data_IF_659238236996
#
_entry.id   IF_659238236996
#
_cell.length_a   1.000
_cell.length_b   1.000
_cell.length_c   1.000
_cell.angle_alpha   90.00
_cell.angle_beta   90.00
_cell.angle_gamma   90.00
#
_symmetry.space_group_name_H-M   'P 1'
#
loop_
_entity.id
_entity.type
_entity.pdbx_description
1 polymer ?
#
# COMPACT_ATOMS: atom_id res chain seq x y z
N UNK A 1 3.99 -13.98 -9.20
CA UNK A 1 4.98 -14.67 -9.71
C UNK A 1 5.70 -14.40 -9.44
N UNK A 2 7.30 -15.13 -8.78
CA UNK A 2 8.49 -14.06 -8.60
C UNK A 2 8.78 -13.16 -9.20
N UNK A 3 8.73 -13.44 -10.46
CA UNK A 3 8.77 -12.83 -11.32
C UNK A 3 8.31 -11.51 -11.90
N UNK A 4 6.85 -11.72 -11.15
CA UNK A 4 6.04 -10.21 -11.37
C UNK A 4 6.68 -9.06 -10.10
N UNK A 5 7.13 -9.83 -9.17
CA UNK A 5 7.48 -9.15 -7.69
C UNK A 5 8.69 -8.58 -8.25
N UNK A 6 10.17 -9.22 -8.70
CA UNK A 6 11.17 -8.77 -9.19
C UNK A 6 10.87 -7.66 -10.23
N UNK A 7 9.88 -7.70 -11.39
CA UNK A 7 9.74 -6.57 -12.39
C UNK A 7 8.95 -5.31 -11.50
N UNK A 8 7.86 -6.19 -10.89
CA UNK A 8 7.57 -4.72 -9.55
C UNK A 8 8.52 -3.50 -8.92
N UNK A 9 9.40 -4.47 -7.94
CA UNK A 9 10.32 -4.28 -7.13
C UNK A 9 11.05 -2.81 -8.01
N UNK A 10 11.82 -3.84 -9.02
CA UNK A 10 12.87 -2.92 -10.08
C UNK A 10 12.18 -1.85 -10.47
N UNK A 11 11.16 -1.84 -11.00
CA UNK A 11 9.93 -0.55 -11.48
C UNK A 11 10.10 0.00 -10.59
N UNK A 12 9.74 -0.06 -9.19
CA UNK A 12 9.32 0.96 -8.33
C UNK A 12 10.72 1.60 -7.45
N UNK A 13 11.78 0.89 -7.74
CA UNK A 13 12.94 1.31 -7.94
C UNK A 13 13.54 2.73 -8.55
N UNK A 14 12.77 2.18 -9.93
CA UNK A 14 13.18 3.27 -11.05
C UNK A 14 14.49 2.57 -11.80
N UNK A 15 14.72 1.81 -11.71
CA UNK A 15 16.09 0.75 -12.05
C UNK A 15 15.29 0.03 -13.66
N UNK A 16 16.49 0.82 -14.38
CA UNK A 16 16.77 -0.26 -15.71
C UNK A 16 17.05 -1.99 -15.53
N UNK A 17 17.05 -2.50 -16.22
CA UNK A 17 17.80 -3.69 -16.44
C UNK A 17 18.48 -3.49 -16.04
N UNK A 18 19.83 -2.13 -16.82
CA UNK A 18 21.41 -2.75 -16.77
C UNK A 18 21.50 -1.99 -15.18
N UNK A 19 20.88 -0.72 -14.75
CA UNK A 19 21.08 -0.32 -13.60
C UNK A 19 20.79 -1.07 -12.33
N UNK A 20 19.90 -2.14 -12.25
CA UNK A 20 19.92 -3.36 -11.12
C UNK A 20 20.66 -3.90 -11.18
N UNK A 21 21.26 -4.35 -12.96
CA UNK A 21 22.74 -5.30 -12.94
C UNK A 21 23.67 -4.50 -12.27
N UNK A 22 24.16 -3.00 -12.28
CA UNK A 22 25.10 -2.49 -11.74
C UNK A 22 24.72 -2.46 -10.41
N UNK A 23 23.53 -2.20 -10.09
CA UNK A 23 23.18 -1.89 -8.08
C UNK A 23 23.57 -3.42 -7.53
N UNK A 24 23.62 -4.46 -8.05
CA UNK A 24 23.81 -6.15 -7.75
C UNK A 24 25.86 -6.15 -7.97
N UNK A 25 26.36 -4.93 -8.53
CA UNK A 25 27.71 -5.54 -8.73
C UNK A 25 28.45 -6.91 -9.52
N UNK A 26 27.04 -6.24 -11.23
CA UNK A 26 27.45 -7.03 -12.30
C UNK A 26 26.72 -8.66 -12.12
N UNK A 27 26.65 -9.33 -10.57
CA UNK A 27 26.13 -10.28 -9.96
C UNK A 27 25.30 -11.31 -11.08
N UNK A 28 24.89 -10.64 -12.01
CA UNK A 28 23.58 -10.82 -12.91
C UNK A 28 23.55 -9.99 -14.10
N UNK A 29 23.81 -10.21 -14.91
CA UNK A 29 23.48 -9.72 -16.23
C UNK A 29 21.86 -8.75 -16.76
N UNK A 30 22.00 -7.78 -16.85
CA UNK A 30 20.48 -7.11 -17.26
C UNK A 30 19.86 -8.13 -18.37
N UNK A 31 19.95 -9.01 -19.01
CA UNK A 31 19.40 -9.94 -19.93
C UNK A 31 18.87 -11.22 -18.93
N UNK A 32 20.01 -11.37 -17.73
CA UNK A 32 19.58 -12.69 -16.85
C UNK A 32 18.11 -12.00 -15.66
N UNK A 33 18.02 -10.81 -15.67
CA UNK A 33 17.45 -10.17 -14.96
C UNK A 33 15.90 -9.83 -15.88
N UNK A 34 16.05 -9.93 -17.03
CA UNK A 34 14.52 -9.97 -18.08
C UNK A 34 14.23 -11.26 -18.16
N UNK A 35 15.23 -12.46 -18.26
CA UNK A 35 14.41 -13.98 -18.06
C UNK A 35 13.62 -13.69 -16.72
N UNK A 36 14.37 -13.47 -15.25
CA UNK A 36 13.56 -13.68 -14.15
C UNK A 36 12.39 -13.22 -13.79
N UNK A 37 12.11 -11.44 -14.75
CA UNK A 37 11.03 -11.47 -15.09
C UNK A 37 9.94 -11.35 -16.21
N UNK A 38 10.25 -12.50 -17.18
CA UNK A 38 9.36 -13.01 -17.69
C UNK A 38 8.98 -14.51 -17.10
N UNK A 39 9.99 -14.84 -16.64
CA UNK A 39 9.83 -16.29 -15.63
C UNK A 39 10.49 -17.71 -16.54
N UNK A 40 11.53 -16.76 -17.09
CA UNK A 40 11.89 -18.04 -18.19
C UNK A 40 12.93 -18.78 -17.66
N UNK A 41 13.72 -18.13 -16.37
CA UNK A 41 14.85 -18.83 -15.19
C UNK A 41 14.48 -18.29 -14.29
N UNK A 42 14.77 -18.92 -12.98
CA UNK A 42 14.62 -18.99 -11.75
C UNK A 42 15.78 -18.42 -10.88
N UNK A 43 15.98 -17.20 -10.40
CA UNK A 43 17.17 -17.00 -9.71
C UNK A 43 17.80 -17.82 -8.36
N UNK A 44 19.21 -18.35 -8.71
CA UNK A 44 19.56 -19.20 -7.30
C UNK A 44 19.03 -18.22 -5.61
N UNK A 45 19.66 -18.93 -4.95
CA UNK A 45 19.47 -18.22 -3.36
C UNK A 45 20.30 -16.95 -3.10
N UNK A 46 21.35 -17.31 -3.74
CA UNK A 46 22.48 -15.97 -3.71
C UNK A 46 22.03 -14.59 -4.54
N UNK A 47 21.83 -15.12 -5.62
CA UNK A 47 20.74 -14.18 -6.66
C UNK A 47 19.31 -13.18 -5.80
N UNK A 48 18.61 -14.24 -5.23
CA UNK A 48 17.42 -13.26 -4.68
C UNK A 48 18.18 -12.45 -3.40
N UNK A 49 19.32 -12.86 -2.67
CA UNK A 49 19.63 -12.11 -1.51
C UNK A 49 20.35 -10.80 -2.39
N UNK A 50 20.84 -10.79 -3.25
CA UNK A 50 21.05 -9.87 -3.78
C UNK A 50 20.60 -8.65 -4.91
N UNK A 51 19.35 -9.36 -5.16
CA UNK A 51 18.14 -8.59 -5.47
C UNK A 51 17.11 -7.83 -4.08
N UNK A 52 16.98 -8.43 -3.32
CA UNK A 52 16.92 -7.63 -1.97
C UNK A 52 17.44 -6.71 -1.23
N UNK A 53 18.61 -6.70 -1.49
CA UNK A 53 19.52 -5.47 -1.38
C UNK A 53 19.61 -4.31 -2.25
N UNK A 54 19.42 -4.84 -3.40
CA UNK A 54 19.62 -4.03 -4.88
C UNK A 54 18.27 -3.77 -5.08
N UNK A 55 16.96 -4.25 -4.55
CA UNK A 55 16.07 -3.86 -4.76
C UNK A 55 15.05 -2.60 -3.53
N UNK A 56 15.83 -2.94 -2.37
CA UNK A 56 15.62 -2.76 -1.21
C UNK A 56 14.29 -3.24 -0.70
N UNK A 57 14.12 -4.32 -0.48
CA UNK A 57 12.35 -5.21 -1.02
C UNK A 57 12.87 -6.60 0.32
N UNK A 58 12.10 -6.84 1.06
CA UNK A 58 12.58 -8.15 1.92
C UNK A 58 12.28 -9.68 1.27
N UNK A 59 12.96 -10.48 1.58
CA UNK A 59 12.85 -12.02 0.85
C UNK A 59 11.38 -12.14 1.12
N UNK A 60 10.60 -11.73 2.28
CA UNK A 60 9.03 -12.20 1.77
C UNK A 60 8.88 -11.75 1.32
N UNK A 61 8.56 -10.51 0.29
CA UNK A 61 7.87 -9.76 -0.40
C UNK A 61 8.25 -10.20 -2.12
N UNK A 62 9.55 -11.13 -2.16
CA UNK A 62 9.65 -11.38 -3.40
C UNK A 62 9.26 -12.59 -3.72
N UNK A 63 8.96 -13.84 -2.43
CA UNK A 63 8.73 -14.79 -2.00
C UNK A 63 7.22 -14.76 -1.95
N UNK A 64 6.56 -13.55 -1.72
CA UNK A 64 5.36 -13.72 -1.35
C UNK A 64 4.33 -13.85 -2.87
N UNK A 65 3.61 -14.89 -2.44
CA UNK A 65 2.54 -15.61 -3.41
C UNK A 65 0.84 -14.80 -3.47
N UNK A 66 0.56 -14.15 -2.76
CA UNK A 66 0.12 -13.23 -2.38
C UNK A 66 -0.56 -11.86 -3.32
N UNK A 67 -1.40 -11.81 -4.51
CA UNK A 67 -1.28 -11.11 -5.32
C UNK A 67 -1.41 -9.55 -4.73
N UNK A 68 -1.29 -8.82 -4.08
CA UNK A 68 -1.79 -7.70 -3.19
C UNK A 68 -1.18 -6.46 -4.21
N UNK A 69 -1.97 -5.53 -4.54
CA UNK A 69 -1.62 -4.57 -5.44
C UNK A 69 -2.20 -3.34 -4.90
N UNK A 70 -1.64 -1.75 -4.67
CA UNK A 70 -2.60 -0.77 -4.39
C UNK A 70 -3.03 -0.39 -5.96
N UNK A 71 -4.09 0.15 -5.74
CA UNK A 71 -5.22 0.65 -6.69
C UNK A 71 -5.76 2.14 -6.34
N UNK A 72 -5.74 2.90 -7.27
CA UNK A 72 -6.69 4.54 -6.76
C UNK A 72 -5.50 5.31 -6.02
N UNK A 73 -4.42 5.21 -5.68
CA UNK A 73 -3.52 5.88 -4.91
C UNK A 73 -3.60 7.31 -5.20
N UNK A 74 -3.86 8.06 -3.57
CA UNK A 74 -4.25 9.38 -3.72
C UNK A 74 -3.90 10.45 -2.78
N UNK A 75 -2.59 10.89 -3.19
CA UNK A 75 -2.06 11.90 -1.99
C UNK A 75 -2.68 13.15 -1.56
N UNK A 76 -2.76 13.37 -0.77
CA UNK A 76 -3.38 14.37 -0.16
C UNK A 76 -2.79 15.75 -0.62
N UNK A 77 -1.92 15.78 -0.37
CA UNK A 77 -0.96 17.16 -1.28
C UNK A 77 -0.95 16.78 -2.94
N UNK A 78 -0.75 17.98 -3.51
CA UNK A 78 -0.31 18.18 -5.26
C UNK A 78 1.19 17.93 -4.87
N UNK A 79 1.76 17.09 -3.63
CA UNK A 79 3.30 17.11 -3.76
C UNK A 79 4.09 16.95 -4.99
N UNK A 80 5.11 17.59 -5.00
CA UNK A 80 6.41 17.40 -5.86
C UNK A 80 6.68 16.43 -5.82
N UNK A 81 6.25 15.20 -5.49
CA UNK A 81 6.84 13.90 -5.10
C UNK A 81 7.54 13.17 -6.42
N UNK A 82 8.29 12.91 -6.56
CA UNK A 82 9.31 12.32 -7.68
C UNK A 82 8.83 11.31 -7.96
N UNK A 83 8.49 10.45 -9.05
CA UNK A 83 8.10 9.48 -9.39
C UNK A 83 8.49 8.08 -8.29
N UNK A 84 10.17 8.08 -8.09
CA UNK A 84 10.72 7.25 -7.43
C UNK A 84 10.07 7.49 -5.66
N UNK A 85 10.11 8.50 -4.97
CA UNK A 85 9.32 8.67 -4.11
C UNK A 85 7.92 8.36 -4.06
N UNK A 86 7.59 7.78 -4.70
CA UNK A 86 5.92 7.71 -5.05
C UNK A 86 6.00 6.31 -4.80
N UNK A 87 6.58 5.29 -5.80
CA UNK A 87 6.82 4.29 -5.31
C UNK A 87 7.86 3.73 -4.60
N UNK A 88 8.65 4.30 -3.55
CA UNK A 88 9.38 3.83 -2.81
C UNK A 88 8.34 3.68 -1.25
N UNK A 89 7.76 5.02 -1.16
CA UNK A 89 6.14 5.00 -0.45
C UNK A 89 5.05 4.04 -0.19
N UNK A 90 5.05 3.54 -1.89
CA UNK A 90 3.86 2.77 -2.25
C UNK A 90 4.43 0.88 -2.03
N UNK A 91 5.67 1.24 -1.69
CA UNK A 91 6.22 -0.19 -1.65
C UNK A 91 6.28 -0.75 -0.41
N UNK A 92 6.85 0.34 0.68
CA UNK A 92 6.60 0.46 1.82
C UNK A 92 5.07 0.05 2.57
N UNK A 93 4.03 0.82 2.05
CA UNK A 93 3.10 0.83 2.46
C UNK A 93 2.52 -0.70 1.99
N UNK A 94 2.74 -1.25 1.09
CA UNK A 94 2.26 -2.50 0.46
C UNK A 94 3.13 -3.43 1.17
N UNK A 95 4.24 -3.90 1.63
CA UNK A 95 5.01 -4.58 2.56
C UNK A 95 4.54 -4.30 4.19
N UNK A 96 3.89 -3.58 4.42
CA UNK A 96 3.36 -3.20 5.98
C UNK A 96 2.35 -3.83 5.42
N UNK A 97 1.23 -3.56 4.49
CA UNK A 97 -0.19 -4.17 4.77
C UNK A 97 0.18 -5.57 4.72
N UNK A 98 0.91 -6.26 3.41
CA UNK A 98 1.02 -7.49 3.66
C UNK A 98 1.36 -8.19 4.49
N UNK A 99 1.99 -8.06 5.47
CA UNK A 99 2.69 -8.48 6.90
C UNK A 99 1.28 -7.89 7.50
N UNK A 100 0.62 -7.14 7.41
CA UNK A 100 -0.54 -6.63 8.54
C UNK A 100 -1.36 -8.23 8.68
N UNK A 101 -2.41 -8.27 7.34
CA UNK A 101 -2.79 -8.92 6.60
C UNK A 101 -2.22 -10.60 6.72
N UNK A 102 -1.03 -10.96 7.00
CA UNK A 102 -0.44 -12.51 7.14
C UNK A 102 -0.67 -12.58 9.03
N UNK A 103 -0.82 -11.66 9.93
CA UNK A 103 -0.30 -11.70 10.56
C UNK A 103 -2.21 -11.63 11.28
N UNK A 104 -3.08 -11.67 10.75
CA UNK A 104 -4.99 -11.50 10.94
C UNK A 104 -4.94 -12.81 10.27
N UNK A 105 -4.97 -13.35 9.07
CA UNK A 105 -4.72 -14.78 8.31
C UNK A 105 -4.50 -15.56 9.54
N UNK A 106 -2.82 -15.41 10.12
CA UNK A 106 -2.56 -16.18 10.87
C UNK A 106 -3.15 -16.36 12.32
N UNK A 107 -4.51 -15.10 12.88
CA UNK A 107 -4.58 -15.15 14.16
C UNK A 107 -6.53 -15.33 13.97
N UNK A 108 -6.71 -15.91 12.77
CA UNK A 108 -8.24 -16.23 12.34
C UNK A 108 -9.27 -14.96 11.90
N UNK A 109 -8.34 -14.00 12.31
CA UNK A 109 -9.44 -12.14 12.00
C UNK A 109 -9.91 -12.22 10.97
N UNK A 110 -11.32 -11.79 10.42
CA UNK A 110 -11.88 -11.51 9.38
C UNK A 110 -12.37 -9.59 9.42
N UNK A 111 -11.12 -9.00 9.45
CA UNK A 111 -11.45 -8.11 9.90
C UNK A 111 -11.77 -6.34 8.88
N UNK A 112 -11.95 -6.51 7.62
CA UNK A 112 -11.72 -6.27 6.87
C UNK A 112 -12.95 -6.04 5.64
N UNK A 113 -13.89 -5.95 6.31
CA UNK A 113 -15.23 -5.47 5.67
C UNK A 113 -15.58 -4.01 6.11
N UNK A 114 -15.62 -3.14 4.60
CA UNK A 114 -15.88 -1.98 4.69
C UNK A 114 -17.12 -1.70 4.80
N UNK A 115 -17.79 -1.10 6.29
CA UNK A 115 -19.04 -0.28 6.46
C UNK A 115 -19.20 0.57 5.97
N UNK A 116 -19.15 1.00 5.23
CA UNK A 116 -19.38 2.29 4.13
C UNK A 116 -20.68 2.97 4.66
N UNK A 117 -20.57 4.11 5.25
CA UNK A 117 -21.30 5.16 5.81
C UNK A 117 -22.45 5.30 4.35
N UNK A 118 -22.33 4.92 3.46
CA UNK A 118 -22.36 5.81 2.14
C UNK A 118 -22.87 4.83 1.13
N UNK A 119 -23.96 4.76 0.32
CA UNK A 119 -24.49 3.78 -0.48
C UNK A 119 -23.10 4.05 -1.44
N UNK A 120 -23.04 5.11 -2.01
CA UNK A 120 -23.22 5.88 -3.19
C UNK A 120 -22.12 7.36 -3.31
N UNK A 121 -21.00 7.51 -4.19
CA UNK A 121 -20.33 8.71 -3.97
C UNK A 121 -21.25 9.98 -4.00
N UNK A 122 -21.49 10.65 -3.16
CA UNK A 122 -22.40 12.21 -3.12
C UNK A 122 -21.37 13.41 -3.69
N UNK A 123 -21.89 14.27 -4.98
CA UNK A 123 -21.97 15.40 -5.25
C UNK A 123 -22.42 16.40 -4.31
N UNK A 124 -22.18 17.23 -3.33
CA UNK A 124 -21.94 18.33 -2.22
C UNK A 124 -21.78 19.58 -3.34
N UNK A 125 -23.43 20.68 -3.20
CA UNK A 125 -23.27 21.93 -3.80
C UNK A 125 -23.26 22.71 -2.61
N UNK A 126 -22.86 22.67 -1.41
CA UNK A 126 -22.75 23.60 -0.34
C UNK A 126 -21.74 23.21 0.97
N UNK A 127 -21.38 23.64 1.58
CA UNK A 127 -20.81 23.18 3.18
C UNK A 127 -21.99 22.31 3.92
N UNK A 128 -23.23 23.69 3.90
CA UNK A 128 -24.20 22.90 4.57
C UNK A 128 -24.84 21.53 4.17
N UNK A 129 -24.69 21.53 2.77
CA UNK A 129 -24.87 19.60 2.53
C UNK A 129 -23.98 19.10 2.83
N UNK A 130 -22.53 19.18 3.14
CA UNK A 130 -21.17 18.26 4.05
C UNK A 130 -21.37 18.35 5.67
N UNK A 131 -22.55 19.53 5.97
CA UNK A 131 -22.38 19.07 7.37
C UNK A 131 -23.84 18.12 7.76
N UNK A 132 -24.46 18.04 6.63
CA UNK A 132 -25.75 17.21 7.12
C UNK A 132 -25.70 15.52 6.69
N UNK A 133 -24.22 15.72 6.00
CA UNK A 133 -23.90 14.21 5.65
C UNK A 133 -22.81 13.90 6.37
N UNK A 134 -22.66 14.66 7.17
CA UNK A 134 -21.58 14.56 8.35
C UNK A 134 -22.48 14.12 10.00
N UNK A 135 -23.83 14.51 9.75
CA UNK A 135 -25.11 14.26 10.82
C UNK A 135 -25.59 12.99 10.79
N UNK A 136 -25.75 12.62 9.28
CA UNK A 136 -26.29 11.53 8.59
C UNK A 136 -25.48 10.42 8.88
N UNK A 137 -23.71 10.29 8.97
CA UNK A 137 -23.10 9.40 9.23
C UNK A 137 -22.73 8.90 10.96
N UNK A 138 -22.95 10.12 11.34
CA UNK A 138 -22.95 9.75 13.14
C UNK A 138 -24.32 9.28 13.75
N UNK A 139 -25.41 9.60 12.48
CA UNK A 139 -26.64 8.78 13.37
C UNK A 139 -26.54 7.27 12.46
N UNK A 140 -26.11 6.93 11.47
CA UNK A 140 -25.92 6.00 10.87
C UNK A 140 -24.54 4.92 11.42
N UNK A 141 -23.80 5.58 12.40
CA UNK A 141 -22.94 4.68 12.95
C UNK A 141 -23.41 4.96 14.56
N UNK A 142 -24.18 5.58 15.13
CA UNK A 142 -24.20 5.79 16.56
C UNK A 142 -23.61 6.47 17.27
N UNK A 143 -22.81 7.31 16.64
CA UNK A 143 -21.43 8.48 17.23
C UNK A 143 -22.12 8.93 18.39
N UNK A 144 -23.33 9.49 17.89
CA UNK A 144 -23.35 10.91 18.78
C UNK A 144 -23.32 12.05 18.69
N UNK A 145 -23.21 13.18 19.23
CA UNK A 145 -22.83 14.49 19.12
C UNK A 145 -21.58 14.63 20.08
N UNK A 146 -20.93 13.83 20.61
CA UNK A 146 -19.78 14.40 21.39
C UNK A 146 -18.37 14.18 20.64
N UNK A 147 -17.07 14.41 21.00
CA UNK A 147 -15.97 14.39 19.97
C UNK A 147 -16.06 12.90 19.73
N UNK A 148 -15.46 12.84 18.88
CA UNK A 148 -14.53 11.46 18.37
C UNK A 148 -13.46 11.03 19.31
N UNK A 149 -13.25 10.71 20.39
CA UNK A 149 -11.94 10.33 20.81
C UNK A 149 -10.64 9.75 20.14
N UNK A 150 -11.17 8.91 19.29
CA UNK A 150 -10.16 8.63 18.50
C UNK A 150 -10.28 7.89 17.47
N UNK A 151 -9.99 8.87 16.64
CA UNK A 151 -10.46 8.38 15.01
C UNK A 151 -9.96 7.61 13.97
N UNK A 152 -8.75 7.17 14.34
CA UNK A 152 -8.07 5.80 13.77
C UNK A 152 -9.06 4.66 14.28
N UNK A 153 -8.94 4.40 15.33
CA UNK A 153 -10.01 3.03 16.18
C UNK A 153 -11.38 3.39 15.28
N UNK A 154 -12.43 4.72 15.54
CA UNK A 154 -13.30 4.38 14.67
C UNK A 154 -13.13 3.78 13.61
N UNK A 155 -12.13 4.49 12.50
CA UNK A 155 -12.12 4.00 10.76
C UNK A 155 -11.76 2.31 10.92
N UNK A 156 -10.93 1.96 11.64
CA UNK A 156 -10.61 0.71 12.30
C UNK A 156 -11.73 -0.65 12.34
N UNK A 157 -12.40 0.03 13.06
CA UNK A 157 -13.65 -0.71 13.54
C UNK A 157 -15.13 -0.71 12.40
N UNK A 158 -14.72 0.15 11.64
CA UNK A 158 -16.19 0.38 10.14
C UNK A 158 -14.84 -0.42 8.97
N UNK A 159 -13.70 -0.93 9.33
CA UNK A 159 -12.88 -2.43 8.51
C UNK A 159 -12.66 -1.26 7.34
N UNK A 160 -12.07 -0.29 7.73
CA UNK A 160 -10.67 0.56 6.55
C UNK A 160 -9.52 -0.14 7.89
N UNK A 161 -8.20 -0.23 6.77
CA UNK A 161 -7.08 -0.05 7.54
C UNK A 161 -6.43 1.85 7.80
N UNK A 162 -5.59 2.28 9.10
CA UNK A 162 -5.33 2.79 9.43
C UNK A 162 -3.55 2.78 9.39
N UNK A 163 -2.90 3.03 8.84
CA UNK A 163 -1.71 2.78 8.56
C UNK A 163 -0.65 4.20 9.14
N UNK A 164 0.23 3.90 10.05
CA UNK A 164 1.01 5.24 10.58
C UNK A 164 2.63 5.08 9.85
N UNK A 165 3.04 5.35 8.96
CA UNK A 165 4.36 4.67 8.41
C UNK A 165 5.61 5.85 7.94
N UNK A 166 6.47 6.00 8.83
CA UNK A 166 7.85 6.90 8.43
C UNK A 166 7.49 7.16 6.70
N UNK A 167 7.24 8.19 5.97
CA UNK A 167 7.39 8.86 4.49
C UNK A 167 7.89 10.21 4.78
N UNK A 168 8.59 9.98 3.57
CA UNK A 168 9.23 11.61 3.32
C UNK A 168 8.37 12.95 4.24
N UNK A 169 9.22 14.07 4.37
CA UNK A 169 8.26 15.29 4.80
C UNK A 169 7.24 15.53 4.43
N UNK A 170 7.64 15.87 2.65
CA UNK A 170 6.62 16.59 2.05
C UNK A 170 5.35 15.74 1.55
N UNK A 171 5.09 14.58 2.29
CA UNK A 171 4.19 13.53 2.05
C UNK A 171 4.00 13.07 3.64
N UNK A 172 2.54 14.33 3.64
CA UNK A 172 1.89 13.86 4.80
C UNK A 172 0.56 12.62 4.54
N UNK A 173 0.62 11.89 3.91
CA UNK A 173 -0.47 10.86 3.30
C UNK A 173 -0.76 10.48 2.54
N UNK A 174 -1.63 9.36 1.93
CA UNK A 174 -2.35 9.00 0.85
C UNK A 174 -3.65 7.88 1.44
N UNK A 175 -4.60 8.09 0.44
CA UNK A 175 -5.73 6.49 0.51
C UNK A 175 -5.63 5.82 -0.58
N UNK A 176 -5.89 4.27 -0.70
CA UNK A 176 -5.73 3.79 -1.56
C UNK A 176 -7.10 2.28 -1.33
N UNK A 177 -7.28 2.04 -2.37
CA UNK A 177 -7.30 0.65 -2.13
C UNK A 177 -6.77 -0.51 -2.34
N UNK A 178 -6.57 -2.05 -1.47
CA UNK A 178 -5.74 -2.90 -1.80
C UNK A 178 -6.50 -3.81 -2.35
N UNK A 179 -6.35 -4.38 -3.75
CA UNK A 179 -6.62 -5.68 -4.22
C UNK A 179 -6.40 -6.58 -3.55
N UNK A 180 -7.36 -7.67 -3.21
CA UNK A 180 -6.73 -8.92 -2.44
C UNK A 180 -7.04 -10.13 -3.36
N UNK A 181 -6.55 -10.95 -2.81
CA UNK A 181 -6.39 -12.28 -4.13
C UNK A 181 -8.00 -12.68 -3.82
N UNK A 182 -8.38 -13.88 -5.16
CA UNK A 182 -9.51 -14.45 -5.76
C UNK A 182 -11.13 -14.26 -4.25
N UNK A 183 -11.91 -13.35 -4.25
CA UNK A 183 -12.94 -13.50 -4.10
C UNK A 183 -13.27 -12.39 -2.55
N UNK A 184 -11.93 -12.11 -1.75
CA UNK A 184 -12.24 -11.19 -0.58
C UNK A 184 -12.64 -9.14 -1.45
N UNK A 185 -12.84 -8.99 -0.87
CA UNK A 185 -13.31 -7.15 -0.87
C UNK A 185 -11.70 -6.25 -1.18
N UNK A 186 -11.97 -5.34 -2.10
CA UNK A 186 -11.12 -4.53 -2.10
C UNK A 186 -11.06 -4.02 -0.47
N UNK A 187 -9.51 -3.86 -0.39
CA UNK A 187 -9.59 -3.29 1.44
C UNK A 187 -9.08 -1.70 1.42
N UNK A 188 -9.83 -0.75 1.91
CA UNK A 188 -9.64 0.75 2.06
C UNK A 188 -8.77 0.84 2.80
N UNK A 189 -7.42 1.94 2.70
CA UNK A 189 -6.46 1.77 3.36
C UNK A 189 -6.15 3.87 3.26
N UNK A 190 -5.95 4.09 4.79
CA UNK A 190 -5.77 5.15 4.88
C UNK A 190 -4.22 5.27 5.43
N UNK A 191 -3.33 5.66 4.72
CA UNK A 191 -1.61 6.06 5.24
C UNK A 191 -1.24 7.54 5.62
N UNK A 192 -1.04 7.82 6.96
CA UNK A 192 -0.57 8.47 7.69
C UNK A 192 0.76 8.79 8.04
N UNK A 193 1.46 9.55 7.67
CA UNK A 193 2.81 10.28 7.78
C UNK A 193 3.02 10.35 9.54
N UNK A 194 4.28 8.92 9.67
CA UNK A 194 4.37 9.70 11.61
C UNK A 194 5.71 10.18 11.87
N UNK A 195 5.93 11.10 10.83
CA UNK A 195 7.25 12.17 10.73
C UNK A 195 6.68 13.38 11.01
N UNK A 196 5.12 13.97 10.24
CA UNK A 196 5.07 14.59 9.66
C UNK A 196 4.00 15.88 11.34
N UNK A 197 4.59 16.45 11.26
CA UNK A 197 4.27 17.49 13.29
C UNK A 197 3.41 17.86 12.46
N UNK A 198 2.24 17.61 13.13
CA UNK A 198 0.74 18.98 12.96
C UNK A 198 1.16 20.10 13.49
#
# INVERSE_FOLDING_TARGET
>A
MIADRIRLARRKAGLSLRELSTAMNGKVTAQAIGKYERGEDVPSSGVLIALTKALGVSMAYLMDTQQIELAGVEFRTKASTSARDRAHVETEVLEWIDRYLQIELALGLDSAVWQSPLAEPRKLRSPAEAEQLAADVRKHWQLGIDPIPNMTELLEEKGLKVLTVPLPDRISGFTCMVKRPRGMADLPVIVVNNTFSL
#
